data_IF_783851665127
#
_entry.id   IF_783851665127
#
_cell.length_a   1.000
_cell.length_b   1.000
_cell.length_c   1.000
_cell.angle_alpha   90.00
_cell.angle_beta   90.00
_cell.angle_gamma   90.00
#
_symmetry.space_group_name_H-M   'P 1'
#
loop_
_entity.id
_entity.type
_entity.pdbx_description
1 polymer ?
#
# COMPACT_ATOMS: atom_id res chain seq x y z
N UNK A 1 -1.09 -28.63 -29.32
CA UNK A 1 -2.50 -29.41 -29.96
C UNK A 1 -2.98 -27.62 -28.73
N UNK A 2 -3.89 -27.09 -29.80
CA UNK A 2 -4.53 -25.26 -29.22
C UNK A 2 -5.22 -25.54 -27.92
N UNK A 3 -5.04 -24.55 -27.06
CA UNK A 3 -6.27 -23.72 -26.93
C UNK A 3 -5.82 -22.42 -26.03
N UNK A 4 -6.30 -21.70 -26.66
CA UNK A 4 -6.46 -20.28 -25.88
C UNK A 4 -6.60 -19.61 -24.71
N UNK A 5 -6.38 -19.12 -24.12
CA UNK A 5 -7.36 -17.47 -23.27
C UNK A 5 -6.08 -16.37 -23.14
N UNK A 6 -7.51 -15.38 -23.57
CA UNK A 6 -7.22 -13.94 -24.29
C UNK A 6 -6.99 -13.45 -22.47
N UNK A 7 -6.59 -12.52 -21.82
CA UNK A 7 -6.97 -11.10 -21.59
C UNK A 7 -5.55 -10.22 -20.99
N UNK A 8 -5.49 -9.39 -22.23
CA UNK A 8 -5.76 -8.19 -21.14
C UNK A 8 -4.16 -7.35 -20.50
N UNK A 9 -2.92 -6.81 -21.09
CA UNK A 9 -2.31 -6.11 -21.14
C UNK A 9 -2.40 -5.24 -19.08
N UNK A 10 -1.18 -4.96 -18.71
CA UNK A 10 -0.95 -4.35 -18.10
C UNK A 10 1.07 -4.21 -18.29
N UNK A 11 1.26 -3.34 -19.37
CA UNK A 11 2.69 -3.26 -18.92
C UNK A 11 3.27 -1.88 -17.99
N UNK A 12 3.88 -2.42 -17.46
CA UNK A 12 4.50 -1.69 -16.15
C UNK A 12 6.03 -0.64 -17.08
N UNK A 13 5.31 0.15 -17.56
CA UNK A 13 6.81 0.83 -17.83
C UNK A 13 6.44 2.23 -16.94
N UNK A 14 7.76 2.20 -15.80
CA UNK A 14 8.03 3.05 -15.32
C UNK A 14 8.27 4.49 -15.77
N UNK A 15 7.86 5.75 -15.50
CA UNK A 15 8.21 7.07 -16.34
C UNK A 15 7.98 8.10 -14.91
N UNK A 16 9.14 8.99 -15.08
CA UNK A 16 9.34 9.39 -14.62
C UNK A 16 8.82 10.91 -15.05
N UNK A 17 7.46 11.45 -14.89
CA UNK A 17 7.47 12.67 -15.34
C UNK A 17 8.02 14.05 -14.55
N UNK A 18 8.98 14.45 -15.28
CA UNK A 18 8.59 15.71 -14.14
C UNK A 18 7.83 17.00 -15.24
N UNK A 19 7.55 18.32 -14.02
CA UNK A 19 6.66 18.89 -14.43
C UNK A 19 6.70 20.17 -15.10
N UNK A 20 5.79 20.87 -15.16
CA UNK A 20 5.49 22.13 -15.70
C UNK A 20 4.48 22.66 -15.26
N UNK A 21 4.61 23.82 -13.97
CA UNK A 21 3.85 24.83 -13.43
C UNK A 21 3.32 25.71 -14.08
N UNK A 22 1.73 25.70 -14.30
CA UNK A 22 1.24 27.10 -14.98
C UNK A 22 0.17 27.63 -13.92
N UNK A 23 0.69 29.03 -13.55
CA UNK A 23 -0.12 29.58 -12.34
C UNK A 23 -1.37 30.32 -13.24
N UNK A 24 -2.93 30.22 -13.09
CA UNK A 24 -3.74 30.79 -13.08
C UNK A 24 -4.73 30.91 -11.98
N UNK A 25 -4.56 32.32 -11.58
CA UNK A 25 -5.53 33.17 -10.11
C UNK A 25 -7.05 33.30 -10.65
N UNK A 26 -7.43 32.30 -9.98
CA UNK A 26 -8.98 32.46 -9.79
C UNK A 26 -9.90 31.12 -9.53
N UNK A 27 -9.72 30.78 -8.41
CA UNK A 27 -11.17 30.18 -7.79
C UNK A 27 -10.60 29.20 -6.97
N UNK A 28 -10.45 29.85 -5.65
CA UNK A 28 -9.40 29.24 -3.89
C UNK A 28 -10.16 28.39 -3.93
N UNK A 29 -11.52 28.60 -3.60
CA UNK A 29 -12.90 27.52 -2.16
C UNK A 29 -13.33 25.83 -2.96
N UNK A 30 -13.35 26.04 -4.31
CA UNK A 30 -14.04 24.85 -5.57
C UNK A 30 -12.70 23.61 -4.92
N UNK A 31 -11.47 24.61 -5.90
CA UNK A 31 -10.21 23.50 -5.62
C UNK A 31 -9.74 23.25 -4.21
N UNK A 32 -9.96 24.12 -3.19
CA UNK A 32 -9.57 23.28 -1.93
C UNK A 32 -10.22 22.07 -1.56
N UNK A 33 -11.91 22.26 -1.19
CA UNK A 33 -12.74 21.65 -1.38
C UNK A 33 -12.32 20.01 -1.91
N UNK A 34 -12.28 19.93 -3.16
CA UNK A 34 -11.71 18.84 -4.22
C UNK A 34 -10.38 18.38 -4.01
N UNK A 35 -9.51 18.82 -3.60
CA UNK A 35 -8.37 18.54 -3.27
C UNK A 35 -8.47 17.67 -2.14
N UNK A 36 -8.97 17.94 -0.90
CA UNK A 36 -9.60 17.72 0.37
C UNK A 36 -10.27 16.54 0.41
N UNK A 37 -10.98 16.58 -0.38
CA UNK A 37 -11.95 15.07 -0.85
C UNK A 37 -11.14 14.39 -1.51
N UNK A 38 -10.06 14.57 -2.16
CA UNK A 38 -9.21 13.50 -2.95
C UNK A 38 -8.06 13.02 -1.80
N UNK A 39 -7.91 13.72 -1.01
CA UNK A 39 -6.46 13.52 0.16
C UNK A 39 -7.48 12.80 0.97
N UNK A 40 -8.96 12.99 1.91
CA UNK A 40 -9.57 12.13 2.51
C UNK A 40 -9.74 10.21 1.90
N UNK A 41 -10.02 10.55 0.52
CA UNK A 41 -10.34 9.02 0.09
C UNK A 41 -9.10 8.45 -0.39
N UNK A 42 -7.96 9.00 -0.63
CA UNK A 42 -6.48 8.08 -0.96
C UNK A 42 -6.31 7.57 1.22
N UNK A 43 -6.33 8.22 2.03
CA UNK A 43 -6.06 8.15 3.31
C UNK A 43 -6.89 6.89 3.35
N UNK A 44 -8.19 6.91 3.25
CA UNK A 44 -9.50 6.13 3.80
C UNK A 44 -9.27 4.47 2.78
N UNK A 45 -8.60 5.04 1.73
CA UNK A 45 -8.77 3.51 0.78
C UNK A 45 -7.39 2.81 1.19
N UNK A 46 -5.95 3.80 1.69
CA UNK A 46 -4.80 3.05 2.24
C UNK A 46 -5.26 2.47 3.54
N UNK A 47 -5.84 3.17 4.34
CA UNK A 47 -6.30 2.56 5.71
C UNK A 47 -6.59 1.31 5.60
N UNK A 48 -7.56 1.01 4.90
CA UNK A 48 -8.50 -0.05 4.39
C UNK A 48 -7.52 -0.92 3.97
N UNK A 49 -6.22 -0.84 2.65
CA UNK A 49 -6.00 -1.59 2.22
C UNK A 49 -4.39 -2.17 2.97
N UNK A 50 -4.38 -1.52 4.33
CA UNK A 50 -3.38 -2.04 5.27
C UNK A 50 -3.92 -2.29 6.79
N UNK A 51 -5.59 -2.82 6.26
CA UNK A 51 -6.00 -3.54 7.78
C UNK A 51 -5.80 -2.38 9.00
N UNK A 52 -5.94 -1.36 9.19
CA UNK A 52 -6.31 -0.09 9.85
C UNK A 52 -7.42 0.55 10.26
N UNK A 53 -8.26 0.44 9.28
CA UNK A 53 -9.38 0.66 8.89
C UNK A 53 -10.39 -0.44 8.63
N UNK A 54 -11.54 -0.95 8.86
CA UNK A 54 -12.12 -1.84 9.06
C UNK A 54 -13.14 -1.54 7.57
N UNK A 55 -13.44 -2.12 6.38
CA UNK A 55 -14.14 -1.61 5.19
C UNK A 55 -15.39 -2.06 5.96
N UNK A 56 -16.25 -0.39 5.77
CA UNK A 56 -17.61 -0.64 5.98
C UNK A 56 -18.38 -1.40 4.93
N UNK A 57 -19.56 -1.65 5.63
CA UNK A 57 -20.33 -2.73 4.49
C UNK A 57 -20.79 -2.30 3.22
N UNK A 58 -21.28 -3.34 2.25
CA UNK A 58 -21.84 -2.97 1.01
C UNK A 58 -22.65 -1.84 0.82
N UNK A 59 -22.54 -0.53 1.53
CA UNK A 59 -22.78 0.75 0.85
C UNK A 59 -22.04 1.25 0.75
N UNK A 60 -21.69 1.87 -0.56
CA UNK A 60 -20.50 2.95 -1.19
C UNK A 60 -20.36 4.13 -0.94
N UNK A 61 -21.00 4.87 0.48
CA UNK A 61 -20.83 5.67 1.42
C UNK A 61 -19.36 5.75 2.15
N UNK A 62 -18.04 6.04 1.65
CA UNK A 62 -16.90 6.74 2.39
C UNK A 62 -17.14 7.55 3.83
N UNK A 63 -18.65 7.44 4.65
CA UNK A 63 -18.32 8.01 5.29
C UNK A 63 -18.44 7.40 6.72
N UNK A 64 -16.92 7.44 7.20
CA UNK A 64 -16.99 7.03 8.29
C UNK A 64 -17.11 7.62 8.91
N UNK A 65 -17.34 7.23 10.94
CA UNK A 65 -16.92 8.12 12.13
C UNK A 65 -15.88 8.81 11.90
N UNK A 66 -16.07 10.28 11.88
CA UNK A 66 -14.67 11.30 11.93
C UNK A 66 -13.66 10.61 13.36
N UNK A 67 -14.30 9.74 14.32
CA UNK A 67 -13.55 9.24 15.38
C UNK A 67 -12.99 8.08 15.19
N UNK A 68 -13.41 7.31 14.06
CA UNK A 68 -12.75 5.96 13.49
C UNK A 68 -11.64 6.47 12.86
N UNK A 69 -11.44 7.13 11.94
CA UNK A 69 -10.67 7.53 10.77
C UNK A 69 -9.36 8.35 11.92
N UNK A 70 -9.76 8.91 12.51
CA UNK A 70 -8.53 9.28 13.58
C UNK A 70 -8.03 8.32 14.24
N UNK A 71 -8.77 7.60 14.98
CA UNK A 71 -8.52 6.38 15.11
C UNK A 71 -6.94 5.53 14.61
N UNK A 72 -8.05 5.24 13.21
CA UNK A 72 -7.63 4.41 12.52
C UNK A 72 -5.75 5.26 11.80
N UNK A 73 -5.84 6.56 11.70
CA UNK A 73 -4.77 7.46 11.48
C UNK A 73 -4.02 7.49 13.42
N UNK A 74 -3.98 7.48 13.96
CA UNK A 74 -3.24 7.40 15.21
C UNK A 74 -2.64 6.22 15.23
N UNK A 75 -3.27 4.93 14.80
CA UNK A 75 -2.62 3.48 14.95
C UNK A 75 -0.98 3.13 13.73
N UNK A 76 -1.60 3.99 12.61
CA UNK A 76 -0.31 4.39 11.61
C UNK A 76 0.47 5.36 12.09
N UNK A 77 0.27 6.18 12.76
CA UNK A 77 1.36 7.11 13.46
C UNK A 77 2.37 6.39 14.29
N UNK A 78 1.61 5.41 15.19
CA UNK A 78 2.18 5.27 16.31
C UNK A 78 3.29 4.08 15.52
N UNK A 79 2.69 3.50 14.60
CA UNK A 79 3.43 1.90 13.97
C UNK A 79 4.40 2.38 12.97
N UNK A 80 4.45 3.75 13.00
CA UNK A 80 5.99 4.34 11.62
C UNK A 80 6.35 4.99 12.95
N UNK A 81 6.10 4.90 14.23
CA UNK A 81 6.74 6.27 15.74
C UNK A 81 7.10 7.20 15.69
N UNK A 82 5.79 7.77 14.31
CA UNK A 82 5.40 8.74 14.42
C UNK A 82 4.31 9.70 15.84
N UNK A 83 4.06 10.92 16.22
CA UNK A 83 3.40 11.08 16.98
C UNK A 83 1.46 11.18 16.58
N UNK A 84 1.43 10.11 17.38
CA UNK A 84 0.36 9.32 17.47
C UNK A 84 -0.86 10.35 17.55
N UNK A 85 -1.43 11.39 17.26
CA UNK A 85 -2.19 12.55 17.70
C UNK A 85 -3.74 12.05 16.45
N UNK A 86 -3.44 11.06 15.81
CA UNK A 86 -4.65 11.03 14.47
C UNK A 86 -4.73 12.11 13.73
N UNK A 87 -4.00 13.17 14.09
CA UNK A 87 -4.34 14.16 12.55
C UNK A 87 -3.39 14.03 11.56
N UNK A 88 -4.07 14.03 10.49
CA UNK A 88 -3.16 13.66 9.40
C UNK A 88 -2.76 15.48 8.52
N UNK A 89 -1.18 15.15 8.94
CA UNK A 89 -0.69 15.98 8.70
C UNK A 89 0.38 16.00 7.26
N UNK A 90 1.20 16.77 6.53
CA UNK A 90 2.11 16.07 5.26
C UNK A 90 3.02 15.47 5.89
N UNK A 91 3.23 15.36 6.79
CA UNK A 91 4.33 14.13 7.23
C UNK A 91 3.91 12.75 7.49
N UNK A 92 2.22 12.86 8.18
CA UNK A 92 1.84 11.55 7.68
C UNK A 92 1.29 10.72 6.28
N UNK A 93 0.68 11.80 5.40
CA UNK A 93 0.29 11.39 4.18
C UNK A 93 1.62 11.30 3.31
N UNK A 94 3.12 12.11 3.70
CA UNK A 94 3.91 11.56 3.10
C UNK A 94 4.67 10.42 3.05
N UNK A 95 4.76 9.61 4.52
CA UNK A 95 4.61 8.66 4.60
C UNK A 95 3.74 7.28 4.11
N UNK A 96 2.52 7.64 4.03
CA UNK A 96 1.61 7.27 3.60
C UNK A 96 1.99 6.92 2.09
N UNK A 97 2.16 7.78 1.34
CA UNK A 97 2.62 7.72 -0.09
C UNK A 97 4.20 7.04 -0.41
N UNK A 98 4.96 6.51 0.68
CA UNK A 98 5.87 5.87 0.34
C UNK A 98 5.98 4.61 -0.27
N UNK A 99 6.21 4.04 -1.49
CA UNK A 99 6.55 2.16 -1.64
C UNK A 99 6.46 1.61 -0.74
N UNK A 100 6.17 0.82 -0.57
CA UNK A 100 5.82 -0.63 0.88
C UNK A 100 5.52 -1.83 0.07
N UNK A 101 5.82 -3.03 1.38
CA UNK A 101 5.26 -4.33 0.95
C UNK A 101 3.57 -4.23 0.82
N UNK A 102 3.32 -5.06 0.54
CA UNK A 102 1.54 -5.39 0.39
C UNK A 102 1.13 -5.85 1.26
N UNK A 103 1.63 -6.53 2.56
CA UNK A 103 1.71 -6.70 3.64
C UNK A 103 0.46 -5.85 4.80
N UNK A 104 -0.38 -6.22 5.41
CA UNK A 104 -1.12 -5.59 6.60
C UNK A 104 0.08 -5.25 7.54
N UNK A 105 -0.14 -3.48 7.87
CA UNK A 105 0.72 -3.18 8.87
C UNK A 105 0.40 -4.03 10.33
N UNK A 106 -1.12 -3.85 11.08
CA UNK A 106 -1.28 -4.76 12.09
C UNK A 106 -1.45 -5.69 11.84
N UNK A 107 -0.22 -6.47 11.96
CA UNK A 107 0.01 -8.03 12.05
C UNK A 107 -0.97 -8.52 13.48
N UNK A 108 -1.96 -9.84 13.20
CA UNK A 108 -2.22 -10.34 14.40
C UNK A 108 -1.73 -11.54 14.78
N UNK A 109 -0.91 -11.05 16.16
CA UNK A 109 -0.34 -12.04 16.24
C UNK A 109 -0.61 -13.76 16.70
N UNK A 110 -1.62 -13.90 16.08
CA UNK A 110 -2.50 -15.21 16.15
C UNK A 110 -2.45 -16.01 15.10
N UNK A 111 -2.13 -15.23 13.87
CA UNK A 111 -1.45 -16.20 12.92
C UNK A 111 -0.03 -17.09 13.50
N UNK A 112 -0.24 -18.31 14.21
CA UNK A 112 1.02 -18.98 15.07
C UNK A 112 2.22 -18.50 14.17
N UNK A 113 3.42 -18.61 14.80
CA UNK A 113 4.50 -18.72 13.98
C UNK A 113 4.79 -19.69 13.21
N UNK A 114 4.47 -19.23 11.67
CA UNK A 114 4.46 -20.12 10.69
C UNK A 114 5.50 -20.69 10.15
N UNK A 115 5.96 -22.17 10.94
CA UNK A 115 7.69 -22.00 10.45
C UNK A 115 7.61 -23.44 9.25
N UNK A 116 7.55 -23.53 8.87
CA UNK A 116 8.08 -24.86 8.04
C UNK A 116 8.40 -25.91 8.48
N UNK A 117 8.12 -26.81 8.20
CA UNK A 117 8.25 -28.16 9.15
C UNK A 117 9.51 -29.06 8.55
N UNK A 118 10.42 -28.50 7.92
CA UNK A 118 11.28 -28.88 6.47
C UNK A 118 12.24 -27.56 6.41
N UNK A 119 13.86 -28.19 6.29
CA UNK A 119 14.81 -27.09 6.22
C UNK A 119 14.70 -27.17 5.02
N UNK A 120 14.46 -27.92 4.16
CA UNK A 120 15.35 -28.09 2.58
C UNK A 120 13.75 -27.44 1.99
N UNK A 121 13.97 -26.13 1.20
CA UNK A 121 12.70 -26.07 0.74
C UNK A 121 13.00 -25.63 -1.13
N UNK A 122 11.82 -25.57 -1.93
CA UNK A 122 12.27 -25.93 -2.94
C UNK A 122 11.25 -24.80 -3.83
N UNK A 123 12.00 -23.77 -4.30
CA UNK A 123 11.05 -22.86 -5.01
C UNK A 123 10.79 -22.97 -6.67
N UNK A 124 10.00 -22.16 -7.13
CA UNK A 124 9.69 -22.63 -8.54
C UNK A 124 8.71 -21.21 -8.78
N UNK A 125 9.13 -20.52 -10.32
CA UNK A 125 8.38 -19.46 -10.75
C UNK A 125 7.27 -20.40 -12.36
N UNK A 126 6.41 -19.61 -12.36
CA UNK A 126 5.79 -19.81 -13.51
C UNK A 126 6.27 -19.07 -14.31
N UNK A 127 7.00 -18.15 -14.49
CA UNK A 127 7.46 -16.67 -15.58
C UNK A 127 8.45 -16.50 -14.83
N UNK A 128 9.92 -16.94 -15.47
CA UNK A 128 11.14 -15.98 -14.94
C UNK A 128 12.03 -15.60 -15.77
N UNK A 129 12.64 -14.76 -15.80
CA UNK A 129 13.78 -13.76 -16.87
C UNK A 129 15.05 -14.31 -15.94
N UNK A 130 16.12 -14.19 -16.83
CA UNK A 130 17.64 -14.71 -15.90
C UNK A 130 17.92 -13.96 -14.70
N UNK A 131 17.33 -12.65 -14.97
CA UNK A 131 17.94 -11.71 -13.71
C UNK A 131 16.83 -11.93 -12.45
N UNK A 132 15.54 -12.01 -12.92
CA UNK A 132 14.53 -12.83 -11.83
C UNK A 132 15.10 -14.03 -10.76
N UNK A 133 16.05 -14.77 -11.67
CA UNK A 133 16.23 -15.95 -11.38
C UNK A 133 17.74 -15.93 -10.25
N UNK A 134 18.65 -14.97 -10.79
CA UNK A 134 19.42 -14.67 -9.94
C UNK A 134 18.85 -13.34 -9.03
N UNK A 135 18.22 -12.80 -8.71
CA UNK A 135 18.03 -12.12 -8.01
C UNK A 135 17.48 -12.87 -6.75
N UNK A 136 16.46 -13.61 -7.07
CA UNK A 136 15.61 -14.85 -6.00
C UNK A 136 17.00 -15.51 -5.44
N UNK A 137 18.08 -16.49 -6.06
CA UNK A 137 19.05 -16.84 -6.07
C UNK A 137 19.43 -16.26 -4.34
N UNK A 138 19.51 -14.84 -4.87
CA UNK A 138 20.92 -14.53 -4.08
C UNK A 138 20.07 -13.95 -2.69
N UNK A 139 18.93 -13.58 -2.96
CA UNK A 139 17.76 -13.47 -1.81
C UNK A 139 17.45 -14.33 -0.62
N UNK A 140 17.45 -15.87 -1.55
CA UNK A 140 17.35 -16.76 -0.20
C UNK A 140 18.74 -17.11 0.24
N UNK A 141 20.05 -16.74 -0.49
CA UNK A 141 21.02 -16.69 0.43
C UNK A 141 21.21 -15.86 1.77
N UNK A 142 20.22 -14.98 1.60
CA UNK A 142 20.69 -14.22 2.85
C UNK A 142 19.77 -14.54 3.88
N UNK A 143 18.67 -15.19 3.61
CA UNK A 143 18.11 -16.25 4.75
C UNK A 143 18.45 -17.53 5.11
N UNK A 144 19.25 -18.02 4.42
CA UNK A 144 20.25 -19.17 4.42
C UNK A 144 21.78 -19.19 5.55
N UNK A 145 21.51 -18.18 5.31
CA UNK A 145 23.45 -17.49 6.63
C UNK A 145 23.05 -17.07 7.71
N UNK A 146 21.83 -17.45 8.31
CA UNK A 146 21.77 -17.38 9.69
C UNK A 146 21.76 -18.51 10.87
#
# INVERSE_FOLDING_TARGET
MTSFFTSNDVILTSACYQGTTTTTTRTTASTAATNRESIDTEVILYLQKYDYLSKAGNNTQLSFEEGKLKQAISLFQEHYQIQGDGTLNNYTLYQMRKPRCGLPGIYEHNIGRRKWAKTYLTWNFQLADPHTLQTTEFAFSLCVKR
#
